data_IF_329383049253
#
_entry.id   IF_329383049253
#
_cell.length_a   1.000
_cell.length_b   1.000
_cell.length_c   1.000
_cell.angle_alpha   90.00
_cell.angle_beta   90.00
_cell.angle_gamma   90.00
#
_symmetry.space_group_name_H-M   'P 1'
#
loop_
_entity.id
_entity.type
_entity.pdbx_description
1 polymer ?
#
# COMPACT_ATOMS: atom_id res chain seq x y z
N UNK A 1 81.26 18.56 -35.98
CA UNK A 1 80.95 17.85 -34.49
C UNK A 1 79.58 18.54 -34.16
N UNK A 2 78.96 17.44 -34.54
CA UNK A 2 77.33 18.35 -34.40
C UNK A 2 76.71 17.54 -33.38
N UNK A 3 77.00 17.93 -31.72
CA UNK A 3 76.13 17.82 -30.73
C UNK A 3 74.46 18.09 -30.71
N UNK A 4 73.31 17.19 -30.85
CA UNK A 4 72.30 17.36 -30.67
C UNK A 4 71.95 17.26 -29.44
N UNK A 5 71.98 18.68 -28.93
CA UNK A 5 70.83 18.51 -27.55
C UNK A 5 69.26 18.42 -28.14
N UNK A 6 68.79 16.88 -27.55
CA UNK A 6 67.58 16.41 -27.95
C UNK A 6 67.32 16.89 -25.75
N UNK A 7 66.39 17.31 -25.32
CA UNK A 7 65.77 17.32 -24.31
C UNK A 7 65.20 18.67 -23.80
N UNK A 8 63.67 18.36 -23.52
CA UNK A 8 62.95 18.57 -22.05
C UNK A 8 61.92 19.22 -21.94
N UNK A 9 61.30 19.85 -23.42
CA UNK A 9 59.85 20.32 -23.12
C UNK A 9 58.79 18.90 -23.11
N UNK A 10 58.94 18.21 -23.92
CA UNK A 10 58.10 17.27 -24.18
C UNK A 10 57.79 16.16 -23.05
N UNK A 11 58.57 16.29 -21.98
CA UNK A 11 58.13 15.40 -21.03
C UNK A 11 57.31 16.37 -20.08
N UNK A 12 57.23 17.62 -19.74
CA UNK A 12 56.33 18.46 -19.11
C UNK A 12 54.94 18.43 -19.62
N UNK A 13 54.64 17.92 -20.52
CA UNK A 13 53.66 17.85 -21.37
C UNK A 13 52.30 17.05 -20.93
N UNK A 14 53.08 15.46 -20.98
CA UNK A 14 52.50 14.12 -21.14
C UNK A 14 51.85 14.01 -19.01
N UNK A 15 52.74 14.83 -18.05
CA UNK A 15 52.42 14.53 -17.23
C UNK A 15 50.54 15.82 -16.58
N UNK A 16 50.37 16.70 -17.37
CA UNK A 16 49.24 17.43 -17.39
C UNK A 16 48.12 16.66 -18.07
N UNK A 17 48.23 16.06 -19.29
CA UNK A 17 47.03 15.41 -19.86
C UNK A 17 46.54 14.21 -18.77
N UNK A 18 47.85 13.28 -18.66
CA UNK A 18 47.66 12.24 -17.80
C UNK A 18 46.28 12.87 -16.41
N UNK A 19 46.02 13.88 -15.96
CA UNK A 19 45.89 14.43 -14.57
C UNK A 19 44.84 14.85 -15.25
N UNK A 20 44.62 15.49 -16.03
CA UNK A 20 43.06 16.05 -16.49
C UNK A 20 42.25 14.57 -16.96
N UNK A 21 42.85 14.12 -17.87
CA UNK A 21 42.00 13.16 -18.21
C UNK A 21 41.58 12.27 -16.85
N UNK A 22 42.12 11.81 -15.74
CA UNK A 22 41.75 11.21 -14.76
C UNK A 22 40.57 11.61 -13.60
N UNK A 23 41.10 12.95 -14.14
CA UNK A 23 39.44 13.54 -12.88
C UNK A 23 38.22 13.98 -13.67
N UNK A 24 38.44 13.78 -15.48
CA UNK A 24 37.42 13.89 -15.99
C UNK A 24 37.12 12.17 -16.36
N UNK A 25 37.52 11.06 -15.67
CA UNK A 25 37.08 9.75 -15.21
C UNK A 25 36.30 9.46 -14.28
N UNK A 26 37.18 10.12 -13.25
CA UNK A 26 36.55 10.24 -12.10
C UNK A 26 34.83 11.36 -11.79
N UNK A 27 34.58 11.92 -12.08
CA UNK A 27 33.75 12.73 -12.78
C UNK A 27 32.81 12.19 -13.40
N UNK A 28 32.76 11.62 -14.61
CA UNK A 28 32.27 10.44 -15.43
C UNK A 28 31.83 9.69 -14.43
N UNK A 29 32.66 8.62 -14.00
CA UNK A 29 31.83 7.74 -13.09
C UNK A 29 30.72 8.32 -11.55
N UNK A 30 31.48 9.43 -11.21
CA UNK A 30 30.27 9.95 -10.03
C UNK A 30 29.19 10.56 -10.85
N UNK A 31 28.92 10.56 -11.41
CA UNK A 31 27.66 10.67 -12.14
C UNK A 31 27.21 9.87 -12.57
N UNK A 32 27.57 8.65 -12.31
CA UNK A 32 26.81 7.24 -12.46
C UNK A 32 26.20 7.04 -11.06
N UNK A 33 26.92 7.61 -9.80
CA UNK A 33 26.68 7.25 -8.19
C UNK A 33 26.08 8.46 -8.14
N UNK A 34 25.52 9.07 -8.85
CA UNK A 34 24.60 10.47 -7.85
C UNK A 34 23.80 9.39 -7.31
N UNK A 35 23.42 9.45 -6.03
CA UNK A 35 21.94 8.85 -5.64
C UNK A 35 20.70 9.13 -6.25
N UNK A 36 19.72 8.94 -6.85
CA UNK A 36 18.41 8.87 -7.44
C UNK A 36 18.06 9.98 -6.08
N UNK A 37 17.85 11.13 -6.47
CA UNK A 37 16.42 11.92 -5.53
C UNK A 37 15.57 10.66 -5.78
N UNK A 38 15.33 10.00 -4.64
CA UNK A 38 13.93 9.45 -4.48
C UNK A 38 13.26 10.52 -3.67
N UNK A 39 12.43 10.97 -4.87
CA UNK A 39 11.13 11.87 -4.32
C UNK A 39 10.58 10.98 -3.47
N UNK A 40 10.18 11.39 -2.34
CA UNK A 40 9.21 10.55 -1.94
C UNK A 40 7.61 11.19 -1.97
N UNK A 41 7.11 10.39 -2.93
CA UNK A 41 5.67 10.89 -3.90
C UNK A 41 4.63 10.12 -2.22
N UNK A 42 4.01 11.58 -1.39
CA UNK A 42 3.60 11.22 -0.51
C UNK A 42 2.03 11.08 -1.30
N UNK A 43 1.50 9.87 -1.50
CA UNK A 43 0.30 9.47 -2.36
C UNK A 43 -0.10 8.70 -1.74
N UNK A 44 -1.63 8.80 -1.79
CA UNK A 44 -2.76 7.14 -1.84
C UNK A 44 -3.44 7.07 -2.77
N UNK A 45 -3.00 5.59 -3.10
CA UNK A 45 -3.28 5.13 -4.43
C UNK A 45 -4.43 3.85 -4.04
N UNK A 46 -5.74 3.91 -4.67
CA UNK A 46 -6.59 3.39 -4.30
C UNK A 46 -6.69 1.60 -5.23
N UNK A 47 -7.06 0.93 -4.43
CA UNK A 47 -6.74 -0.55 -5.08
C UNK A 47 -8.22 -1.25 -5.15
N UNK A 48 -8.63 -2.31 -5.91
CA UNK A 48 -9.87 -2.95 -5.53
C UNK A 48 -9.24 -4.13 -5.23
N UNK A 49 -9.92 -4.91 -3.85
CA UNK A 49 -9.16 -5.86 -3.54
C UNK A 49 -9.57 -7.32 -3.91
N UNK A 50 -10.95 -7.41 -4.29
CA UNK A 50 -11.87 -8.23 -4.94
C UNK A 50 -13.18 -7.61 -5.25
N UNK A 51 -14.25 -8.81 -5.85
CA UNK A 51 -15.44 -8.07 -6.01
C UNK A 51 -16.41 -9.51 -6.06
N UNK A 52 -17.69 -9.21 -5.51
CA UNK A 52 -19.12 -10.17 -5.38
C UNK A 52 -19.38 -9.95 -6.78
N UNK A 53 -19.85 -10.91 -7.68
CA UNK A 53 -21.49 -10.59 -8.47
C UNK A 53 -22.35 -10.71 -8.21
N UNK A 54 -23.47 -10.37 -7.64
CA UNK A 54 -25.09 -10.40 -7.66
C UNK A 54 -25.97 -10.91 -8.56
N UNK A 55 -26.82 -11.48 -7.74
CA UNK A 55 -27.76 -11.82 -8.90
C UNK A 55 -28.70 -10.92 -9.67
N UNK A 56 -28.50 -9.89 -9.06
CA UNK A 56 -29.51 -8.96 -9.88
C UNK A 56 -28.27 -8.39 -11.16
N UNK A 57 -27.42 -9.06 -11.47
CA UNK A 57 -26.13 -8.36 -12.77
C UNK A 57 -25.29 -7.05 -11.66
N UNK A 58 -25.57 -6.71 -10.70
CA UNK A 58 -24.86 -5.80 -9.57
C UNK A 58 -23.55 -6.47 -9.36
N UNK A 59 -22.32 -5.56 -9.00
CA UNK A 59 -21.16 -6.03 -8.52
C UNK A 59 -21.07 -5.11 -7.28
N UNK A 60 -20.60 -5.91 -6.01
CA UNK A 60 -20.34 -5.40 -4.72
C UNK A 60 -18.73 -5.46 -4.94
N UNK A 61 -18.05 -4.12 -4.48
CA UNK A 61 -16.45 -3.85 -4.93
C UNK A 61 -15.84 -3.85 -3.13
N UNK A 62 -15.16 -4.54 -3.04
CA UNK A 62 -14.40 -4.51 -1.76
C UNK A 62 -13.09 -3.47 -2.24
N UNK A 63 -13.19 -2.29 -1.92
CA UNK A 63 -11.88 -1.41 -2.46
C UNK A 63 -11.31 -1.07 -0.91
N UNK A 64 -10.30 -0.97 -1.68
CA UNK A 64 -8.79 -0.67 -0.46
C UNK A 64 -7.95 0.73 -0.62
N UNK A 65 -6.87 0.77 -0.33
CA UNK A 65 -6.08 1.81 -0.52
C UNK A 65 -4.31 1.44 -0.38
N UNK A 66 -3.10 1.80 -0.86
CA UNK A 66 -1.85 2.14 -0.33
C UNK A 66 -1.80 3.26 0.03
N UNK A 67 -0.93 3.54 1.33
CA UNK A 67 -0.98 5.13 1.28
C UNK A 67 0.53 5.00 1.66
N UNK A 68 1.49 5.79 0.67
CA UNK A 68 2.81 5.77 1.13
C UNK A 68 3.22 7.62 2.15
N UNK A 69 2.31 7.74 3.01
CA UNK A 69 2.58 8.68 3.89
C UNK A 69 2.62 8.52 5.40
N UNK A 70 3.88 9.37 5.52
CA UNK A 70 4.52 8.81 7.04
C UNK A 70 3.47 8.68 8.11
N UNK A 71 2.44 10.29 7.90
CA UNK A 71 1.36 10.34 9.42
C UNK A 71 0.38 9.78 8.31
N UNK A 72 -0.82 9.52 9.03
CA UNK A 72 -2.60 9.86 8.33
C UNK A 72 -2.44 10.84 7.57
N UNK A 73 -2.86 11.12 6.99
CA UNK A 73 -3.14 11.58 5.57
C UNK A 73 -4.97 12.15 5.67
N UNK A 74 -4.93 12.88 5.64
CA UNK A 74 -6.58 13.53 5.50
C UNK A 74 -6.92 14.01 3.88
N UNK A 75 -7.78 13.48 3.49
CA UNK A 75 -8.39 13.96 1.89
C UNK A 75 -9.86 13.92 2.42
N UNK A 76 -10.24 15.27 2.04
CA UNK A 76 -12.07 15.64 2.30
C UNK A 76 -12.70 15.09 0.80
N UNK A 77 -13.70 14.94 1.22
CA UNK A 77 -14.79 14.45 -0.38
C UNK A 77 -15.06 15.34 -1.08
N UNK A 78 -14.39 15.40 -1.79
CA UNK A 78 -14.60 16.40 -3.25
C UNK A 78 -13.62 15.90 -4.55
N UNK A 79 -13.39 16.52 -4.99
CA UNK A 79 -12.41 16.56 -6.66
C UNK A 79 -10.65 15.87 -6.48
N UNK A 80 -10.44 15.02 -5.24
CA UNK A 80 -9.42 14.12 -4.57
C UNK A 80 -9.34 13.27 -4.18
N UNK A 81 -11.00 12.96 -3.99
CA UNK A 81 -11.22 11.75 -2.78
C UNK A 81 -12.93 11.56 -2.91
N UNK A 82 -13.36 11.60 -4.53
CA UNK A 82 -14.93 11.46 -5.08
C UNK A 82 -15.06 9.96 -5.70
N UNK A 83 -16.41 9.90 -5.51
CA UNK A 83 -17.04 8.12 -6.45
C UNK A 83 -17.57 8.92 -7.38
N UNK A 84 -17.94 8.48 -8.44
CA UNK A 84 -18.98 8.19 -9.41
C UNK A 84 -19.71 7.27 -9.73
N UNK A 85 -20.72 7.01 -10.12
CA UNK A 85 -21.57 8.33 -9.98
C UNK A 85 -21.85 8.80 -8.16
N UNK A 86 -22.60 10.07 -8.46
CA UNK A 86 -22.66 10.41 -7.36
C UNK A 86 -23.81 10.20 -5.85
N UNK A 87 -24.65 9.08 -6.48
CA UNK A 87 -24.83 8.06 -5.18
C UNK A 87 -24.29 7.44 -4.65
N UNK A 88 -23.20 7.11 -4.89
CA UNK A 88 -22.09 6.37 -4.38
C UNK A 88 -21.03 7.13 -3.66
N UNK A 89 -21.18 8.45 -2.65
CA UNK A 89 -20.39 9.56 -2.28
C UNK A 89 -20.86 9.13 -0.80
N UNK A 90 -20.11 9.16 0.30
CA UNK A 90 -19.92 9.29 1.50
C UNK A 90 -19.43 8.27 2.75
N UNK A 91 -19.17 7.09 1.25
CA UNK A 91 -18.64 5.52 2.35
C UNK A 91 -17.19 5.69 2.13
N UNK A 92 -16.33 6.46 0.89
CA UNK A 92 -15.13 6.37 1.21
C UNK A 92 -14.88 7.17 2.31
N UNK A 93 -13.00 6.52 2.88
CA UNK A 93 -12.63 6.97 4.39
C UNK A 93 -11.78 8.74 3.83
N UNK A 94 -11.97 9.68 4.81
CA UNK A 94 -11.59 10.73 4.70
C UNK A 94 -9.91 10.84 5.49
N UNK A 95 -9.80 9.78 5.96
CA UNK A 95 -8.36 9.63 6.89
C UNK A 95 -7.76 8.59 6.63
N UNK A 96 -6.64 8.57 5.93
CA UNK A 96 -6.11 7.38 5.23
C UNK A 96 -4.24 7.07 6.40
N UNK A 97 -4.19 6.30 6.99
CA UNK A 97 -3.38 5.22 7.51
C UNK A 97 -2.06 4.97 6.70
N UNK A 98 -1.06 5.50 7.11
CA UNK A 98 0.41 4.85 6.32
C UNK A 98 0.40 3.31 6.08
N UNK A 99 0.76 2.80 4.67
CA UNK A 99 0.82 1.39 4.38
C UNK A 99 -0.37 0.93 3.50
N UNK A 100 -0.28 -0.49 3.46
CA UNK A 100 -1.96 -0.82 2.76
C UNK A 100 -2.93 -1.24 3.62
N UNK A 101 -4.11 -0.70 3.50
CA UNK A 101 -5.27 -0.48 3.82
C UNK A 101 -6.41 -1.71 2.96
N UNK A 102 -6.71 -2.87 3.57
CA UNK A 102 -7.37 -3.96 2.37
C UNK A 102 -9.06 -3.54 3.17
N UNK A 103 -10.22 -3.92 2.15
CA UNK A 103 -11.18 -3.50 2.62
C UNK A 103 -12.23 -2.38 3.51
N UNK A 104 -10.97 -0.95 2.92
CA UNK A 104 -11.68 0.17 3.42
C UNK A 104 -12.47 0.63 3.44
N UNK A 105 -13.58 0.41 2.28
CA UNK A 105 -15.07 0.07 2.36
C UNK A 105 -15.15 -0.33 1.08
N UNK A 106 -17.00 -0.93 1.41
CA UNK A 106 -17.42 -1.31 -0.07
C UNK A 106 -18.71 -0.45 -0.99
N UNK A 107 -18.92 -0.82 -1.83
CA UNK A 107 -20.08 -0.22 -2.88
C UNK A 107 -20.64 -1.32 -4.16
N UNK A 108 -21.70 -0.84 -4.30
CA UNK A 108 -22.21 -1.96 -4.98
C UNK A 108 -22.85 -0.59 -6.27
N UNK A 109 -22.07 -1.73 -7.15
CA UNK A 109 -22.45 -0.71 -8.69
C UNK A 109 -22.99 -1.84 -9.31
N UNK A 110 -24.19 -1.14 -10.14
CA UNK A 110 -25.11 -1.78 -11.12
C UNK A 110 -24.19 -1.99 -12.60
N UNK A 111 -24.81 -2.85 -13.07
CA UNK A 111 -23.65 -3.07 -14.24
C UNK A 111 -23.92 -1.96 -15.86
N UNK A 112 -25.21 -1.14 -15.82
CA UNK A 112 -25.23 0.42 -15.96
C UNK A 112 -24.27 1.14 -16.01
N UNK A 113 -23.60 1.47 -14.71
CA UNK A 113 -22.96 2.70 -14.06
C UNK A 113 -21.41 1.90 -14.38
N UNK A 114 -21.09 0.63 -13.97
CA UNK A 114 -19.89 0.20 -14.11
C UNK A 114 -19.84 0.78 -16.10
N UNK A 115 -20.61 0.59 -17.26
CA UNK A 115 -20.84 0.95 -18.44
C UNK A 115 -20.45 2.40 -18.52
N UNK A 116 -20.91 2.91 -17.47
CA UNK A 116 -20.62 4.04 -17.37
C UNK A 116 -19.73 5.23 -16.46
N UNK A 117 -19.09 4.04 -16.13
CA UNK A 117 -17.53 4.85 -16.10
C UNK A 117 -17.48 5.34 -14.59
N UNK A 118 -18.20 4.01 -13.66
CA UNK A 118 -18.21 4.05 -12.13
C UNK A 118 -17.03 3.83 -11.71
N UNK A 119 -16.34 4.51 -10.89
CA UNK A 119 -15.05 5.33 -10.67
C UNK A 119 -14.69 5.31 -8.67
N UNK A 120 -13.29 5.36 -8.57
CA UNK A 120 -12.72 5.99 -7.12
C UNK A 120 -12.01 7.32 -7.97
N UNK A 121 -12.00 8.53 -7.71
CA UNK A 121 -10.99 9.60 -8.06
C UNK A 121 -10.37 9.89 -6.44
N UNK A 122 -8.82 9.17 -6.28
CA UNK A 122 -8.26 9.66 -4.66
C UNK A 122 -6.75 10.05 -5.30
N UNK A 123 -6.37 11.08 -4.56
CA UNK A 123 -4.76 11.81 -4.98
C UNK A 123 -4.64 12.12 -6.48
N UNK A 124 -5.18 11.88 -7.25
CA UNK A 124 -5.12 12.00 -8.94
C UNK A 124 -5.03 10.78 -9.21
N UNK A 125 -5.11 9.57 -9.10
CA UNK A 125 -5.30 8.22 -9.29
C UNK A 125 -6.65 7.89 -9.35
N UNK A 126 -7.21 7.34 -10.60
CA UNK A 126 -8.62 6.87 -10.81
C UNK A 126 -8.93 5.53 -11.11
N UNK A 127 -9.39 4.79 -9.90
CA UNK A 127 -9.82 3.61 -10.04
C UNK A 127 -10.76 2.92 -11.22
N UNK A 128 -10.80 2.87 -12.34
CA UNK A 128 -11.88 2.50 -13.16
C UNK A 128 -12.61 1.01 -12.13
N UNK A 129 -13.73 1.31 -11.83
CA UNK A 129 -14.45 -0.25 -11.22
C UNK A 129 -14.20 -1.35 -12.24
N UNK A 130 -15.43 -1.08 -13.35
CA UNK A 130 -15.13 -1.72 -14.46
C UNK A 130 -13.98 -2.84 -15.15
N UNK A 131 -12.83 -1.65 -15.23
CA UNK A 131 -11.35 -2.26 -15.37
C UNK A 131 -10.65 -2.82 -14.51
N UNK A 132 -10.99 -2.81 -13.23
CA UNK A 132 -9.97 -3.09 -12.18
C UNK A 132 -11.10 -4.29 -11.44
N UNK A 133 -12.48 -4.53 -11.99
CA UNK A 133 -12.84 -5.64 -11.84
C UNK A 133 -12.55 -7.08 -12.88
N UNK A 134 -12.07 -6.63 -13.86
CA UNK A 134 -11.34 -7.79 -15.21
C UNK A 134 -10.08 -8.44 -14.60
N UNK A 135 -9.11 -7.49 -13.60
CA UNK A 135 -7.76 -7.97 -13.04
C UNK A 135 -7.86 -8.14 -11.89
N UNK A 136 -8.56 -8.03 -11.22
CA UNK A 136 -8.96 -8.71 -9.62
C UNK A 136 -10.07 -9.93 -9.19
N UNK A 137 -9.03 -10.80 -8.04
CA UNK A 137 -9.86 -11.58 -8.48
C UNK A 137 -11.66 -11.37 -7.83
N UNK A 138 -12.22 -12.50 -7.34
CA UNK A 138 -14.15 -12.71 -6.92
C UNK A 138 -13.19 -12.81 -5.53
N UNK A 139 -14.20 -12.37 -4.65
CA UNK A 139 -14.06 -12.64 -2.85
C UNK A 139 -14.03 -13.93 -2.83
N UNK A 140 -13.18 -14.08 -1.76
CA UNK A 140 -13.84 -15.91 -1.24
C UNK A 140 -14.90 -15.55 -0.48
N UNK A 141 -15.44 -17.11 -0.71
CA UNK A 141 -17.14 -17.47 0.14
C UNK A 141 -17.33 -17.08 1.40
N UNK A 142 -15.83 -16.41 2.12
CA UNK A 142 -15.62 -16.55 3.85
C UNK A 142 -15.25 -14.87 3.80
N UNK A 143 -15.11 -14.39 2.61
CA UNK A 143 -15.41 -12.82 3.23
C UNK A 143 -16.49 -12.18 3.11
N UNK A 144 -16.08 -11.59 4.89
CA UNK A 144 -17.12 -10.92 5.40
C UNK A 144 -17.10 -9.30 4.99
N UNK A 145 -17.84 -8.96 4.17
CA UNK A 145 -18.71 -7.66 3.62
C UNK A 145 -18.48 -6.33 4.71
N UNK A 146 -17.52 -5.51 4.83
CA UNK A 146 -18.08 -4.25 5.40
C UNK A 146 -19.69 -3.71 5.14
N UNK A 147 -20.61 -3.80 6.41
CA UNK A 147 -21.84 -3.39 6.23
C UNK A 147 -21.54 -2.18 5.50
N UNK A 148 -22.60 -2.16 4.34
CA UNK A 148 -22.87 -1.10 3.57
C UNK A 148 -22.68 0.26 4.69
N UNK A 149 -21.99 1.36 4.43
CA UNK A 149 -21.21 2.25 5.05
C UNK A 149 -22.83 3.45 4.98
N UNK A 150 -23.91 3.04 5.24
CA UNK A 150 -25.32 3.96 5.31
C UNK A 150 -25.85 4.05 6.82
N UNK A 151 -24.73 4.02 7.65
CA UNK A 151 -25.27 4.92 9.12
C UNK A 151 -26.44 3.88 9.92
N UNK A 152 -26.69 2.73 9.59
CA UNK A 152 -27.22 1.82 10.47
C UNK A 152 -26.49 0.18 9.99
N UNK A 153 -25.98 -0.58 10.89
CA UNK A 153 -25.41 -1.22 11.56
C UNK A 153 -26.31 -2.65 11.44
N UNK A 154 -25.56 -3.80 11.53
CA UNK A 154 -25.32 -4.29 13.34
C UNK A 154 -23.70 -4.49 13.26
N UNK A 155 -22.74 -4.41 14.23
CA UNK A 155 -22.10 -5.04 15.02
C UNK A 155 -22.46 -6.10 15.16
N UNK A 156 -21.80 -7.31 14.77
CA UNK A 156 -21.77 -8.86 14.76
C UNK A 156 -20.49 -9.51 13.69
N UNK A 157 -19.27 -10.04 14.34
CA UNK A 157 -19.06 -10.65 15.57
C UNK A 157 -17.98 -11.54 15.16
N UNK A 158 -17.17 -10.45 15.80
CA UNK A 158 -15.41 -11.28 16.30
C UNK A 158 -15.74 -11.95 17.67
N UNK A 159 -16.48 -12.48 18.00
CA UNK A 159 -16.92 -13.30 19.07
C UNK A 159 -16.88 -14.37 19.25
N UNK A 160 -16.51 -15.12 18.24
CA UNK A 160 -16.81 -16.61 17.75
C UNK A 160 -15.59 -17.55 18.52
N UNK A 161 -14.42 -16.81 17.48
CA UNK A 161 -13.07 -17.50 17.40
C UNK A 161 -12.36 -16.73 19.13
N UNK A 162 -12.42 -15.73 19.70
CA UNK A 162 -11.71 -15.35 21.07
C UNK A 162 -12.41 -16.53 22.06
N UNK A 163 -13.32 -16.30 22.01
CA UNK A 163 -13.68 -17.82 22.86
C UNK A 163 -13.81 -18.79 23.19
N UNK A 164 -13.06 -19.38 21.97
CA UNK A 164 -12.88 -20.85 21.87
C UNK A 164 -11.42 -20.92 22.46
N UNK A 165 -10.77 -19.74 22.03
CA UNK A 165 -9.05 -19.67 22.23
C UNK A 165 -8.94 -19.47 24.11
N UNK A 166 -10.08 -18.03 24.11
CA UNK A 166 -10.22 -18.42 25.89
C UNK A 166 -10.55 -18.82 26.78
N UNK A 167 -11.21 -20.03 26.20
CA UNK A 167 -11.52 -21.53 27.01
C UNK A 167 -10.05 -22.33 26.84
N UNK A 168 -10.03 -22.71 25.95
CA UNK A 168 -8.68 -23.09 25.83
C UNK A 168 -7.44 -22.83 27.03
N UNK A 169 -7.12 -21.10 27.08
CA UNK A 169 -6.20 -20.74 27.74
C UNK A 169 -6.44 -21.04 29.05
N UNK A 170 -7.77 -20.49 29.46
CA UNK A 170 -8.37 -20.54 30.84
C UNK A 170 -8.25 -22.20 31.50
N UNK A 171 -8.64 -23.28 30.32
CA UNK A 171 -8.19 -24.30 31.01
C UNK A 171 -6.80 -24.86 31.01
N UNK A 172 -6.14 -24.14 30.02
CA UNK A 172 -4.50 -24.56 29.95
C UNK A 172 -3.83 -24.03 31.52
N UNK A 173 -4.46 -22.96 31.94
CA UNK A 173 -4.02 -22.07 33.12
C UNK A 173 -4.27 -22.78 34.20
N UNK A 174 -5.67 -22.79 34.67
CA UNK A 174 -6.08 -23.98 35.66
C UNK A 174 -5.42 -25.33 35.67
N UNK A 175 -4.65 -25.91 34.85
CA UNK A 175 -4.30 -27.30 35.11
C UNK A 175 -2.66 -27.18 35.77
N UNK A 176 -2.37 -25.86 35.08
CA UNK A 176 -0.60 -25.64 35.58
C UNK A 176 -0.95 -25.02 36.97
N UNK A 177 -1.49 -24.19 37.47
CA UNK A 177 -2.10 -23.75 38.61
C UNK A 177 -2.18 -25.24 39.68
N UNK A 178 -2.47 -25.79 39.39
CA UNK A 178 -3.17 -27.33 39.88
C UNK A 178 -1.97 -27.80 40.57
N UNK A 179 -1.35 -28.61 39.42
CA UNK A 179 -0.21 -28.99 39.45
C UNK A 179 1.53 -28.30 40.31
N UNK A 180 1.12 -26.85 39.96
CA UNK A 180 1.50 -25.85 41.36
C UNK A 180 1.51 -25.71 42.61
N UNK A 181 0.59 -26.13 43.05
CA UNK A 181 -0.38 -26.37 44.77
C UNK A 181 -0.21 -27.42 44.91
N UNK A 182 0.03 -28.83 44.14
CA UNK A 182 -0.05 -30.10 44.76
C UNK A 182 1.50 -30.25 45.03
N UNK A 183 2.64 -29.59 44.63
CA UNK A 183 4.16 -29.55 44.95
C UNK A 183 4.47 -28.49 46.25
N UNK A 184 3.72 -27.93 46.75
CA UNK A 184 3.88 -27.18 47.97
C UNK A 184 3.27 -28.14 49.21
N UNK A 185 2.82 -29.09 49.50
CA UNK A 185 2.44 -29.42 50.25
C UNK A 185 3.18 -30.86 50.77
N UNK A 186 4.61 -31.17 50.55
CA UNK A 186 5.44 -32.06 51.32
C UNK A 186 6.67 -31.22 51.59
N UNK A 187 7.07 -30.27 52.31
CA UNK A 187 8.07 -29.45 52.97
C UNK A 187 7.60 -28.87 54.50
#
# INVERSE_FOLDING_TARGET
MDGRKRSSRARRAGARVTRAALVAVIAAVGLLAAPGTASANWKVQPILDCHVENQDGSRTLVVGYTSYTRDGWRIQHGKKNGLFPSRLQGVQPTVFESGTVHGAFTVRVTAAELGAGARWELDGYVLDFAAASGTSPACPSSTELPEEGNGTGPAIGLVAAGMVGAVLVHRANRRARALAGAGRSDA
#
